data_IF_230262652910
#
_entry.id   IF_230262652910
#
_cell.length_a   1.000
_cell.length_b   1.000
_cell.length_c   1.000
_cell.angle_alpha   90.00
_cell.angle_beta   90.00
_cell.angle_gamma   90.00
#
_symmetry.space_group_name_H-M   'P 1'
#
loop_
_entity.id
_entity.type
_entity.pdbx_description
1 polymer ?
#
# COMPACT_ATOMS: atom_id res chain seq x y z
N UNK A 1 -9.63 13.17 -1.71
CA UNK A 1 -9.59 11.60 -1.82
C UNK A 1 -7.82 11.63 -0.82
N UNK A 2 -7.71 10.96 -0.23
CA UNK A 2 -6.08 10.45 0.23
C UNK A 2 -5.49 9.70 -0.67
N UNK A 3 -4.54 10.63 -0.43
CA UNK A 3 -3.35 10.11 -1.63
C UNK A 3 -2.14 8.99 -0.61
N UNK A 4 -1.70 7.94 -1.29
CA UNK A 4 -1.38 6.85 -1.05
C UNK A 4 0.00 6.84 -1.41
N UNK A 5 1.30 7.46 -1.09
CA UNK A 5 2.50 7.45 -1.42
C UNK A 5 3.59 6.19 -1.12
N UNK A 6 4.80 5.70 -1.62
CA UNK A 6 5.19 5.09 -1.48
C UNK A 6 6.83 5.58 -2.05
N UNK A 7 8.12 4.95 -1.78
CA UNK A 7 9.20 5.15 -2.20
C UNK A 7 10.06 4.27 -1.78
N UNK A 8 11.03 3.78 -2.58
CA UNK A 8 12.37 2.40 -2.34
C UNK A 8 13.32 3.37 -2.31
N UNK A 9 14.26 2.68 -1.64
CA UNK A 9 15.53 3.50 -1.06
C UNK A 9 16.28 2.10 -1.61
N UNK A 10 17.27 2.58 -2.65
CA UNK A 10 18.06 2.08 -3.44
C UNK A 10 19.53 2.74 -3.71
N UNK A 11 20.24 2.12 -3.55
CA UNK A 11 21.81 2.55 -3.46
C UNK A 11 21.85 4.10 -2.36
N UNK A 12 21.36 3.72 -1.42
CA UNK A 12 20.63 5.14 -0.76
C UNK A 12 19.91 6.38 -1.17
N UNK A 13 19.53 6.07 -2.46
CA UNK A 13 18.46 6.94 -3.21
C UNK A 13 17.45 6.76 -2.57
N UNK A 14 16.27 7.64 -2.42
CA UNK A 14 14.73 7.85 -2.70
C UNK A 14 14.26 7.79 -3.29
N UNK A 15 13.59 7.15 -4.34
CA UNK A 15 12.96 6.74 -5.42
C UNK A 15 11.62 6.84 -5.16
N UNK A 16 10.73 7.27 -6.14
CA UNK A 16 9.67 7.03 -5.86
C UNK A 16 8.90 5.75 -6.48
N UNK A 17 7.82 5.16 -5.61
CA UNK A 17 7.55 3.56 -6.06
C UNK A 17 6.28 3.76 -6.68
N UNK A 18 5.48 4.30 -5.64
CA UNK A 18 3.77 4.39 -6.01
C UNK A 18 3.55 5.84 -5.88
N UNK A 19 2.46 6.39 -6.19
CA UNK A 19 1.45 7.61 -5.81
C UNK A 19 0.33 7.37 -6.67
N UNK A 20 -0.88 7.95 -6.15
CA UNK A 20 -2.20 8.29 -6.39
C UNK A 20 -3.30 8.15 -5.45
N UNK A 21 -4.53 8.96 -5.66
CA UNK A 21 -5.52 8.38 -4.53
C UNK A 21 -5.95 7.12 -4.72
N UNK A 22 -6.18 6.77 -3.19
CA UNK A 22 -7.03 5.50 -2.47
C UNK A 22 -8.14 5.04 -3.73
N UNK A 23 -8.90 5.80 -4.06
CA UNK A 23 -9.83 5.84 -4.68
C UNK A 23 -10.12 4.80 -6.57
N UNK A 24 -8.47 4.64 -6.65
CA UNK A 24 -8.10 3.89 -8.03
C UNK A 24 -8.24 2.39 -7.78
N UNK A 25 -7.98 1.78 -6.57
CA UNK A 25 -8.72 1.34 -5.74
C UNK A 25 -9.77 0.58 -5.97
N UNK A 26 -10.62 -0.82 -5.83
CA UNK A 26 -12.03 -1.05 -5.46
C UNK A 26 -12.10 -1.00 -4.22
N UNK A 27 -13.42 -0.38 -4.17
CA UNK A 27 -13.78 0.21 -2.38
C UNK A 27 -13.99 -0.97 -1.70
N UNK A 28 -13.51 -0.74 -0.35
CA UNK A 28 -13.70 -2.58 0.45
C UNK A 28 -15.40 -2.83 0.46
N UNK A 29 -16.36 -1.48 0.07
CA UNK A 29 -17.82 -2.09 0.37
C UNK A 29 -18.01 -2.56 -0.91
N UNK A 30 -17.55 -2.57 -2.08
CA UNK A 30 -17.89 -3.07 -2.97
C UNK A 30 -16.54 -4.91 -3.75
N UNK A 31 -15.52 -4.83 -2.88
CA UNK A 31 -15.19 -6.29 -2.54
C UNK A 31 -15.81 -6.75 -1.70
N UNK A 32 -16.32 -6.20 -0.39
CA UNK A 32 -17.08 -7.61 0.72
C UNK A 32 -18.81 -8.17 -0.18
N UNK A 33 -19.11 -7.04 -0.80
CA UNK A 33 -19.98 -7.51 -1.78
C UNK A 33 -20.41 -8.44 -2.81
N UNK A 34 -18.98 -8.34 -3.54
CA UNK A 34 -18.79 -9.49 -4.39
C UNK A 34 -17.66 -10.74 -4.12
N UNK A 35 -17.21 -11.11 -3.19
CA UNK A 35 -17.14 -12.41 -2.13
C UNK A 35 -17.33 -12.80 -1.22
N UNK A 36 -18.13 -12.23 -0.52
CA UNK A 36 -19.25 -12.02 0.66
C UNK A 36 -20.43 -11.77 0.98
N UNK A 37 -21.33 -11.67 -0.86
CA UNK A 37 -22.50 -11.26 -0.20
C UNK A 37 -23.66 -11.32 0.83
N UNK A 38 -23.59 -12.09 1.45
CA UNK A 38 -24.25 -12.58 2.41
C UNK A 38 -23.28 -11.61 3.92
N UNK A 39 -22.21 -11.60 3.55
CA UNK A 39 -21.37 -11.22 4.96
C UNK A 39 -21.47 -9.48 5.16
N UNK A 40 -23.01 -9.04 5.38
CA UNK A 40 -22.88 -7.16 5.45
C UNK A 40 -21.87 -6.64 6.34
N UNK A 41 -21.11 -7.34 6.85
CA UNK A 41 -20.07 -6.59 7.21
C UNK A 41 -19.21 -7.75 8.00
N UNK A 42 -17.74 -6.75 8.05
CA UNK A 42 -16.90 -8.14 8.53
C UNK A 42 -17.00 -8.33 9.78
N UNK A 43 -16.34 -9.47 10.41
CA UNK A 43 -16.40 -9.65 11.56
C UNK A 43 -15.17 -8.50 12.39
N UNK A 44 -15.29 -8.66 13.52
CA UNK A 44 -14.07 -7.42 14.27
C UNK A 44 -12.89 -8.31 14.27
N UNK A 45 -11.89 -7.27 14.27
CA UNK A 45 -10.52 -7.73 13.74
C UNK A 45 -9.99 -8.76 12.99
N UNK A 46 -11.23 -8.47 11.34
CA UNK A 46 -10.99 -8.69 10.68
C UNK A 46 -10.16 -7.47 9.54
N UNK A 47 -8.60 -7.85 9.10
CA UNK A 47 -8.17 -7.57 7.91
C UNK A 47 -9.07 -7.74 6.48
N UNK A 48 -8.62 -6.41 5.76
CA UNK A 48 -8.91 -6.72 4.25
C UNK A 48 -7.68 -5.95 3.41
N UNK A 49 -7.20 -6.86 2.76
CA UNK A 49 -6.05 -5.88 1.31
C UNK A 49 -6.81 -5.93 0.56
N UNK A 50 -7.24 -4.01 0.18
CA UNK A 50 -7.61 -3.82 -1.10
C UNK A 50 -6.86 -3.83 -2.33
N UNK A 51 -5.60 -4.71 -2.35
CA UNK A 51 -5.19 -4.36 -3.35
C UNK A 51 -3.71 -3.22 -3.30
N UNK A 52 -3.23 -2.97 -4.83
CA UNK A 52 -2.30 -1.96 -4.36
C UNK A 52 -2.01 -0.90 -5.89
N UNK A 53 -1.35 0.16 -5.62
CA UNK A 53 -1.80 1.32 -6.98
C UNK A 53 -0.33 0.30 -7.77
N UNK A 54 -0.50 0.84 -9.20
CA UNK A 54 0.80 0.56 -10.13
C UNK A 54 2.45 1.06 -9.81
N UNK A 55 3.02 -0.01 -9.40
CA UNK A 55 4.42 0.44 -8.68
C UNK A 55 5.10 1.35 -10.14
N UNK A 56 6.15 1.82 -9.92
CA UNK A 56 6.82 2.97 -10.96
C UNK A 56 8.27 1.68 -11.32
N UNK A 57 8.28 1.48 -12.35
CA UNK A 57 9.52 0.67 -12.70
C UNK A 57 9.39 -0.86 -12.50
N UNK A 58 8.64 -1.46 -12.26
CA UNK A 58 7.97 -2.72 -11.86
C UNK A 58 8.69 -3.52 -10.48
N UNK A 59 8.24 -4.36 -9.90
CA UNK A 59 8.48 -4.91 -8.51
C UNK A 59 9.76 -5.51 -8.39
N UNK A 60 10.36 -4.85 -7.61
CA UNK A 60 12.29 -5.33 -7.57
C UNK A 60 12.62 -5.00 -6.40
N UNK A 61 13.68 -5.80 -5.61
CA UNK A 61 14.24 -5.78 -4.69
C UNK A 61 14.66 -4.24 -4.06
N UNK A 62 14.65 -3.69 -2.68
CA UNK A 62 14.90 -2.19 -2.02
C UNK A 62 15.83 -2.37 -0.80
N UNK A 63 16.78 -1.79 -0.36
CA UNK A 63 17.17 -1.49 0.95
C UNK A 63 15.88 -1.22 2.09
N UNK A 64 15.44 -0.29 1.78
CA UNK A 64 14.31 0.17 2.71
C UNK A 64 13.16 0.69 1.66
N UNK A 65 12.13 0.76 2.43
CA UNK A 65 10.24 0.67 2.21
C UNK A 65 9.90 2.01 3.21
N UNK A 66 9.50 3.00 2.22
CA UNK A 66 8.62 3.92 3.28
C UNK A 66 7.60 3.96 2.34
N UNK A 67 6.37 4.76 3.43
CA UNK A 67 5.37 4.31 2.58
C UNK A 67 4.21 5.50 3.86
N UNK A 68 3.23 6.17 2.97
CA UNK A 68 2.38 7.39 3.54
C UNK A 68 0.99 7.25 3.08
N UNK A 69 0.15 7.69 4.14
CA UNK A 69 -1.08 8.35 3.98
C UNK A 69 -1.36 9.44 4.17
N UNK A 70 -2.02 10.15 3.04
CA UNK A 70 -1.93 11.68 3.10
C UNK A 70 -3.77 12.18 3.01
N UNK A 71 -3.70 12.65 4.39
CA UNK A 71 -5.11 13.71 3.41
C UNK A 71 -4.61 14.80 3.05
N UNK A 72 -4.47 15.35 1.82
CA UNK A 72 -4.67 16.70 0.98
C UNK A 72 -5.25 18.04 1.92
N UNK A 73 -6.22 17.91 2.15
CA UNK A 73 -7.43 18.90 2.58
C UNK A 73 -6.89 19.30 4.19
N UNK A 74 -5.93 18.50 5.21
CA UNK A 74 -6.18 18.48 6.38
C UNK A 74 -4.54 18.53 6.70
N UNK A 75 -3.47 18.25 5.88
CA UNK A 75 -2.26 17.90 5.88
C UNK A 75 -2.07 16.96 6.88
N UNK A 76 -2.55 16.54 7.35
CA UNK A 76 -2.73 15.27 8.39
C UNK A 76 -1.99 13.52 7.37
N UNK A 77 -1.23 13.04 7.95
CA UNK A 77 -0.18 11.84 7.50
C UNK A 77 -0.06 10.94 7.94
N UNK A 78 0.00 9.58 8.07
CA UNK A 78 0.45 8.48 8.58
C UNK A 78 1.25 7.68 7.42
N UNK A 79 2.53 7.48 8.42
CA UNK A 79 3.44 7.25 7.86
C UNK A 79 4.60 5.94 8.28
N UNK A 80 5.07 5.00 7.35
CA UNK A 80 5.51 4.00 7.97
C UNK A 80 7.31 3.68 7.33
N UNK A 81 8.11 3.21 7.69
CA UNK A 81 9.14 2.14 7.28
C UNK A 81 9.54 1.16 7.74
N UNK A 82 10.55 0.41 7.05
CA UNK A 82 11.19 -0.65 7.82
C UNK A 82 12.29 -0.59 6.38
N UNK A 83 13.36 -1.41 6.97
CA UNK A 83 14.88 -1.75 6.27
C UNK A 83 14.25 -3.37 5.90
N UNK A 84 14.89 -3.59 4.72
CA UNK A 84 14.62 -4.42 4.17
C UNK A 84 15.56 -5.90 4.31
N UNK A 85 15.91 -7.11 5.21
CA UNK A 85 16.88 -8.10 5.00
C UNK A 85 16.39 -8.96 4.39
N UNK A 86 17.31 -8.78 2.57
CA UNK A 86 17.17 -10.07 2.02
C UNK A 86 17.60 -11.36 2.16
N UNK A 87 16.85 -12.52 2.45
CA UNK A 87 17.29 -13.29 2.14
C UNK A 87 18.03 -14.59 1.26
N UNK A 88 19.05 -15.68 1.71
CA UNK A 88 18.85 -16.23 0.73
C UNK A 88 17.89 -16.57 -0.47
N UNK A 89 18.38 -17.24 -1.33
CA UNK A 89 17.62 -18.54 -2.26
C UNK A 89 17.85 -19.44 -2.08
N UNK A 90 16.64 -20.35 -1.13
CA UNK A 90 17.10 -21.91 -0.61
C UNK A 90 16.93 -22.70 -1.90
N UNK A 91 16.22 -22.45 -3.06
CA UNK A 91 15.23 -23.42 -3.92
C UNK A 91 13.61 -23.89 -3.41
#
# INVERSE_FOLDING_TARGET
>A
DLILRSHAIENGERNLYQEGPITTMLSTEDLIHRYYPDLGTLEANTLMFCGTLAVIGGVRPMEAFEVELEDPVSGRKISHQYAIQTLPNEG
#
